data_IF_157989721353
#
_entry.id   IF_157989721353
#
_cell.length_a   1.000
_cell.length_b   1.000
_cell.length_c   1.000
_cell.angle_alpha   90.00
_cell.angle_beta   90.00
_cell.angle_gamma   90.00
#
_symmetry.space_group_name_H-M   'P 1'
#
loop_
_entity.id
_entity.type
_entity.pdbx_description
1 polymer ?
#
# COMPACT_ATOMS: atom_id res chain seq x y z
N UNK A 1 -0.89 20.78 5.21
CA UNK A 1 -1.61 19.66 5.76
C UNK A 1 -0.97 18.44 6.33
N UNK A 2 -1.19 17.66 7.47
CA UNK A 2 -0.80 16.44 7.90
C UNK A 2 -1.77 16.02 7.62
N UNK A 3 -1.87 14.91 5.99
CA UNK A 3 -2.56 14.05 5.67
C UNK A 3 -2.87 12.69 6.54
N UNK A 4 -1.99 11.98 7.10
CA UNK A 4 -1.90 10.98 8.35
C UNK A 4 -3.07 11.13 9.50
N UNK A 5 -3.03 12.38 10.08
CA UNK A 5 -3.76 12.92 11.22
C UNK A 5 -5.21 13.24 10.68
N UNK A 6 -5.23 13.58 9.47
CA UNK A 6 -6.71 13.84 8.92
C UNK A 6 -7.22 12.37 8.45
N UNK A 7 -6.52 11.73 7.91
CA UNK A 7 -7.27 10.46 7.47
C UNK A 7 -7.80 9.42 9.11
N UNK A 8 -6.65 9.89 9.99
CA UNK A 8 -7.21 9.29 11.30
C UNK A 8 -8.48 9.78 11.45
N UNK A 9 -8.56 11.06 11.70
CA UNK A 9 -9.79 11.52 12.34
C UNK A 9 -11.29 11.17 11.36
N UNK A 10 -10.98 11.20 9.99
CA UNK A 10 -11.88 10.71 9.07
C UNK A 10 -12.15 9.00 8.98
N UNK A 11 -11.38 8.78 9.37
CA UNK A 11 -11.31 6.96 10.17
C UNK A 11 -12.45 7.07 11.31
N UNK A 12 -12.18 7.73 12.20
CA UNK A 12 -13.15 8.01 13.45
C UNK A 12 -14.42 8.23 13.09
N UNK A 13 -14.48 9.70 12.03
CA UNK A 13 -15.67 9.98 11.56
C UNK A 13 -16.78 9.18 10.86
N UNK A 14 -16.32 8.10 10.32
CA UNK A 14 -17.23 6.78 9.42
C UNK A 14 -17.32 5.80 10.29
N UNK A 15 -16.92 5.81 11.72
CA UNK A 15 -17.33 4.58 12.51
C UNK A 15 -18.30 5.49 13.02
N UNK A 16 -18.61 6.57 13.78
CA UNK A 16 -19.32 7.71 14.35
C UNK A 16 -20.60 7.71 13.04
N UNK A 17 -20.41 7.55 12.40
CA UNK A 17 -21.77 7.46 11.10
C UNK A 17 -22.32 6.34 11.42
N UNK A 18 -21.41 5.39 11.41
CA UNK A 18 -21.90 4.01 11.38
C UNK A 18 -22.82 3.89 12.64
N UNK A 19 -22.17 4.07 13.75
CA UNK A 19 -22.56 4.21 15.05
C UNK A 19 -24.09 4.67 14.76
N UNK A 20 -24.18 6.08 14.68
CA UNK A 20 -25.24 6.85 14.28
C UNK A 20 -26.98 5.84 13.46
N UNK A 21 -26.02 5.49 12.64
CA UNK A 21 -27.27 4.79 11.88
C UNK A 21 -27.55 3.28 12.41
N UNK A 22 -26.13 2.74 12.92
CA UNK A 22 -27.01 0.94 13.58
C UNK A 22 -27.12 1.17 15.13
N UNK A 23 -27.29 2.05 15.67
CA UNK A 23 -27.50 2.17 16.87
C UNK A 23 -28.34 3.41 17.60
N UNK A 24 -28.91 4.32 16.29
CA UNK A 24 -29.44 5.68 17.01
C UNK A 24 -28.42 6.74 17.67
N UNK A 25 -27.36 6.44 18.01
CA UNK A 25 -26.51 7.23 18.39
C UNK A 25 -26.84 8.94 17.81
N UNK A 26 -26.14 9.70 19.06
CA UNK A 26 -26.42 10.93 18.74
C UNK A 26 -25.23 10.87 17.87
N UNK A 27 -25.50 12.25 16.70
CA UNK A 27 -24.88 13.20 15.88
C UNK A 27 -23.93 14.65 16.64
N UNK A 28 -22.47 14.15 16.75
CA UNK A 28 -22.12 14.92 18.05
C UNK A 28 -20.63 14.97 17.48
N UNK A 29 -19.48 14.40 16.26
CA UNK A 29 -18.54 14.41 16.53
C UNK A 29 -17.40 15.81 15.81
N UNK A 30 -16.93 16.26 16.54
CA UNK A 30 -16.27 17.13 16.29
C UNK A 30 -14.98 17.26 16.59
N UNK A 31 -14.13 17.02 15.53
CA UNK A 31 -12.19 17.25 14.75
C UNK A 31 -11.91 18.15 15.01
N UNK A 32 -11.07 18.38 14.58
CA UNK A 32 -9.92 19.05 13.81
C UNK A 32 -10.43 19.26 12.57
N UNK A 33 -10.52 18.25 11.74
CA UNK A 33 -10.82 18.54 10.04
C UNK A 33 -12.59 18.51 9.79
N UNK A 34 -13.44 17.79 10.41
CA UNK A 34 -14.13 17.13 10.36
C UNK A 34 -15.23 17.42 11.26
N UNK A 35 -16.38 17.47 10.70
CA UNK A 35 -17.56 17.89 11.78
C UNK A 35 -18.90 17.24 11.39
N UNK A 36 -19.48 16.57 12.00
CA UNK A 36 -20.87 15.95 12.07
C UNK A 36 -22.14 16.31 13.23
N UNK A 37 -22.90 17.05 12.73
CA UNK A 37 -23.70 17.01 14.30
C UNK A 37 -24.94 17.27 13.78
N UNK A 38 -25.53 16.68 12.03
CA UNK A 38 -26.98 16.53 11.69
C UNK A 38 -26.82 15.16 11.37
N UNK A 39 -27.75 14.76 11.79
CA UNK A 39 -28.72 13.12 10.61
C UNK A 39 -30.01 13.61 10.58
N UNK A 40 -30.90 13.65 9.32
CA UNK A 40 -31.96 13.48 9.63
C UNK A 40 -32.43 12.21 9.24
N UNK A 41 -33.75 11.77 9.67
CA UNK A 41 -34.60 10.38 9.45
C UNK A 41 -34.30 10.22 7.71
N UNK A 42 -34.73 11.26 6.78
CA UNK A 42 -34.43 11.25 5.32
C UNK A 42 -33.09 10.72 4.79
N UNK A 43 -32.27 11.26 5.55
CA UNK A 43 -31.08 10.67 5.08
C UNK A 43 -30.24 9.62 5.80
N UNK A 44 -30.95 8.90 7.18
CA UNK A 44 -30.45 7.86 7.57
C UNK A 44 -30.93 6.30 6.92
N UNK A 45 -30.13 5.77 7.05
CA UNK A 45 -30.05 4.23 6.03
C UNK A 45 -31.20 3.14 7.11
N UNK A 46 -30.95 3.52 8.62
CA UNK A 46 -30.87 3.24 9.60
C UNK A 46 -29.81 1.59 9.66
N UNK A 47 -30.43 0.68 10.56
CA UNK A 47 -29.32 -0.47 11.09
C UNK A 47 -28.95 -1.73 9.42
N UNK A 48 -28.13 -2.22 9.72
CA UNK A 48 -27.93 -3.21 8.52
C UNK A 48 -27.62 -4.49 9.42
N UNK A 49 -27.93 -5.51 8.39
CA UNK A 49 -27.72 -6.89 9.11
C UNK A 49 -25.87 -6.99 9.39
N UNK A 50 -24.89 -6.68 8.69
CA UNK A 50 -23.44 -6.80 9.00
C UNK A 50 -23.02 -5.37 9.09
N UNK A 51 -23.08 -4.77 10.45
CA UNK A 51 -22.48 -3.34 10.84
C UNK A 51 -21.31 -3.43 10.71
N UNK A 52 -20.41 -4.50 11.58
CA UNK A 52 -19.22 -4.22 11.26
C UNK A 52 -18.33 -4.21 10.08
N UNK A 53 -18.59 -3.12 9.05
CA UNK A 53 -17.55 -2.57 7.46
C UNK A 53 -16.14 -2.58 7.98
N UNK A 54 -15.20 -3.42 7.11
CA UNK A 54 -14.07 -3.65 7.52
C UNK A 54 -13.69 -1.95 6.85
N UNK A 55 -12.43 -1.64 7.64
CA UNK A 55 -12.21 -0.09 6.75
C UNK A 55 -10.48 -0.61 6.33
N UNK A 56 -9.87 -0.62 5.10
CA UNK A 56 -8.98 -0.55 4.92
C UNK A 56 -8.24 0.81 4.53
N UNK A 57 -6.62 1.10 5.06
CA UNK A 57 -6.24 2.42 4.14
C UNK A 57 -4.88 1.78 3.49
N UNK A 58 -4.19 2.85 2.97
CA UNK A 58 -3.29 2.33 1.58
C UNK A 58 -2.10 3.21 2.60
N UNK A 59 -0.84 3.00 2.16
CA UNK A 59 0.48 3.94 2.27
C UNK A 59 1.41 2.53 2.22
N UNK A 60 2.52 3.64 2.94
CA UNK A 60 4.04 2.41 2.97
C UNK A 60 5.21 3.40 3.82
N UNK A 61 4.42 4.45 4.29
CA UNK A 61 5.25 4.75 5.44
C UNK A 61 5.06 4.75 6.79
N UNK A 62 5.75 4.62 7.96
CA UNK A 62 5.77 4.19 9.33
C UNK A 62 4.25 5.00 9.87
N UNK A 63 3.67 5.73 9.37
CA UNK A 63 2.66 6.19 10.64
C UNK A 63 1.37 6.19 10.15
N UNK A 64 1.41 5.61 8.79
CA UNK A 64 0.11 5.18 7.82
C UNK A 64 0.18 3.21 8.30
N UNK A 65 1.45 3.08 8.57
CA UNK A 65 1.39 1.46 8.81
C UNK A 65 1.16 1.50 10.41
N UNK A 66 1.25 2.10 11.81
CA UNK A 66 1.04 2.46 12.95
C UNK A 66 -0.43 2.94 12.88
N UNK A 67 -1.24 3.65 12.18
CA UNK A 67 -2.76 4.42 11.62
C UNK A 67 -3.83 2.94 11.32
N UNK A 68 -3.18 2.35 10.14
CA UNK A 68 -3.92 0.83 10.19
C UNK A 68 -3.77 -0.32 11.33
N UNK A 69 -2.46 -0.56 12.10
CA UNK A 69 -2.57 -1.53 13.18
C UNK A 69 -3.46 -0.83 14.27
N UNK A 70 -3.79 0.25 14.32
CA UNK A 70 -3.93 0.92 15.22
C UNK A 70 -5.95 0.92 15.20
N UNK A 71 -6.17 1.00 14.00
CA UNK A 71 -7.72 1.26 13.79
C UNK A 71 -8.62 0.80 12.40
N UNK A 72 -7.50 0.32 11.97
CA UNK A 72 -8.46 -0.49 10.35
C UNK A 72 -7.76 -1.71 10.20
N UNK A 73 -9.21 -2.66 9.91
CA UNK A 73 -9.03 -3.87 9.38
C UNK A 73 -8.36 -4.83 8.29
N UNK A 74 -7.88 -3.38 7.36
CA UNK A 74 -6.99 -3.67 6.73
C UNK A 74 -5.36 -2.84 6.23
N UNK A 75 -4.43 -3.13 5.92
CA UNK A 75 -3.44 -2.60 5.14
C UNK A 75 -3.86 -2.42 3.44
N UNK A 76 -3.40 -1.64 2.82
CA UNK A 76 -3.23 -2.15 0.78
C UNK A 76 -1.55 -1.21 1.15
N UNK A 77 -0.57 -2.16 1.07
CA UNK A 77 0.38 -1.73 0.79
C UNK A 77 0.75 -1.31 -0.67
N UNK A 78 1.13 -0.48 -0.92
CA UNK A 78 1.33 0.17 -2.08
C UNK A 78 2.34 -0.83 -3.06
N UNK A 79 2.44 -0.96 -4.09
CA UNK A 79 3.58 -1.98 -4.67
C UNK A 79 4.59 -1.91 -4.89
N UNK A 80 5.25 -0.59 -5.12
CA UNK A 80 6.39 -0.44 -4.68
C UNK A 80 6.94 -0.75 -3.07
N UNK A 81 7.62 -1.90 -2.92
CA UNK A 81 7.80 -2.31 -1.70
C UNK A 81 8.88 -3.70 -2.01
N UNK A 82 9.48 -3.55 -1.21
CA UNK A 82 10.72 -5.31 -1.03
C UNK A 82 10.48 -5.98 0.36
N UNK A 83 10.54 -7.04 0.46
CA UNK A 83 10.38 -7.75 1.78
C UNK A 83 11.31 -7.33 2.39
N UNK A 84 12.85 -6.86 2.40
CA UNK A 84 13.27 -6.19 3.39
C UNK A 84 12.47 -4.91 4.25
N UNK A 85 12.34 -3.88 3.44
CA UNK A 85 11.44 -2.97 3.79
C UNK A 85 10.02 -3.11 4.52
N UNK A 86 9.79 -4.18 3.98
CA UNK A 86 8.27 -4.71 5.08
C UNK A 86 8.70 -5.05 6.12
N UNK A 87 9.45 -6.48 6.17
CA UNK A 87 10.04 -6.80 7.62
C UNK A 87 10.50 -6.15 8.53
N UNK A 88 11.10 -5.12 7.98
CA UNK A 88 12.19 -3.89 8.80
C UNK A 88 11.40 -2.37 9.43
N UNK A 89 10.42 -2.42 8.55
CA UNK A 89 9.61 -0.45 8.64
C UNK A 89 8.13 -1.05 8.26
N UNK A 90 7.22 -2.10 7.84
CA UNK A 90 6.21 -2.01 7.74
C UNK A 90 5.70 -3.07 8.95
N UNK A 91 6.34 -3.91 9.01
CA UNK A 91 5.23 -4.64 10.51
C UNK A 91 5.47 -4.19 11.33
N UNK A 92 7.51 -3.99 11.97
CA UNK A 92 7.09 -3.28 13.00
C UNK A 92 6.33 -2.08 13.79
N UNK A 93 5.79 -0.91 12.64
CA UNK A 93 5.24 0.09 12.51
C UNK A 93 3.63 -0.36 12.49
N UNK A 94 3.59 -0.94 12.25
CA UNK A 94 2.02 -2.07 11.70
C UNK A 94 1.84 -2.64 13.75
N UNK A 95 2.55 -3.28 14.22
CA UNK A 95 2.62 -3.81 15.47
C UNK A 95 2.69 -2.85 16.78
N UNK A 96 3.54 -1.74 15.96
CA UNK A 96 3.41 -0.88 17.41
C UNK A 96 2.24 -0.31 17.23
N UNK A 97 1.16 -0.11 16.17
CA UNK A 97 0.19 0.69 16.32
C UNK A 97 -1.43 -0.56 17.18
N UNK A 98 -1.32 -1.88 16.78
CA UNK A 98 -1.17 -3.05 17.08
C UNK A 98 -1.86 -3.21 18.72
N UNK A 99 -0.59 -2.44 19.09
CA UNK A 99 -0.41 -3.18 20.86
C UNK A 99 -0.68 -1.63 21.15
N UNK A 100 -0.65 -1.00 20.69
CA UNK A 100 -1.78 0.69 21.23
C UNK A 100 -3.31 0.35 22.29
N UNK A 101 -3.62 -0.48 21.26
CA UNK A 101 -5.60 -0.94 21.13
C UNK A 101 -5.62 -1.71 21.85
N UNK A 102 -4.79 -3.19 21.77
CA UNK A 102 -4.50 -4.27 21.96
C UNK A 102 -5.05 -5.45 21.24
N UNK A 103 -5.19 -4.78 20.19
CA UNK A 103 -5.76 -6.02 18.90
C UNK A 103 -4.26 -7.02 19.20
N UNK A 104 -4.76 -7.61 17.94
CA UNK A 104 -3.73 -8.89 17.72
C UNK A 104 -3.49 -8.87 15.90
N UNK A 105 -2.48 -8.87 15.33
CA UNK A 105 -1.78 -8.97 14.18
C UNK A 105 -3.12 -9.42 13.19
N UNK A 106 -3.77 -10.60 13.31
CA UNK A 106 -4.81 -11.42 12.46
C UNK A 106 -6.23 -10.23 12.34
N UNK A 107 -6.28 -9.06 13.23
CA UNK A 107 -6.98 -8.31 13.04
C UNK A 107 -6.77 -7.13 12.29
N UNK A 108 -5.81 -7.97 11.09
CA UNK A 108 -5.42 -6.27 10.22
C UNK A 108 -5.15 -7.35 9.22
N UNK A 109 -5.68 -7.65 8.15
CA UNK A 109 -5.19 -7.91 6.59
C UNK A 109 -4.64 -6.98 6.28
N UNK A 110 -2.87 -7.67 5.75
CA UNK A 110 -2.09 -7.12 4.74
C UNK A 110 -2.47 -7.13 3.28
N UNK A 111 -2.45 -6.48 2.76
CA UNK A 111 -2.72 -6.83 1.17
C UNK A 111 -1.86 -6.13 0.15
N UNK A 112 -1.60 -6.36 -0.71
CA UNK A 112 -0.23 -5.05 -2.11
C UNK A 112 -1.20 -5.85 -3.26
N UNK A 113 -0.47 -5.20 -4.04
CA UNK A 113 -0.07 -5.83 -5.60
C UNK A 113 1.20 -5.89 -6.25
N UNK A 114 1.75 -6.90 -6.54
CA UNK A 114 2.83 -7.53 -7.06
C UNK A 114 3.41 -6.88 -8.08
N UNK A 115 4.59 -6.58 -8.27
CA UNK A 115 4.98 -5.98 -9.77
C UNK A 115 5.14 -7.88 -10.65
N UNK A 116 4.84 -7.97 -11.16
CA UNK A 116 5.39 -9.39 -12.26
C UNK A 116 5.54 -9.09 -13.37
N UNK A 117 6.51 -9.49 -13.69
CA UNK A 117 7.36 -10.05 -15.04
C UNK A 117 7.16 -11.31 -15.60
N UNK A 118 6.27 -11.43 -16.40
CA UNK A 118 6.06 -12.94 -16.71
C UNK A 118 5.86 -12.89 -18.51
N UNK A 119 6.30 -14.24 -18.67
CA UNK A 119 5.84 -14.61 -20.23
C UNK A 119 5.75 -16.21 -20.40
N UNK A 120 5.25 -16.74 -21.56
CA UNK A 120 5.03 -17.99 -21.84
C UNK A 120 6.68 -18.40 -22.30
N UNK A 121 7.66 -17.94 -22.46
CA UNK A 121 9.12 -18.21 -22.58
C UNK A 121 10.09 -17.21 -21.79
N UNK A 122 11.54 -17.98 -21.62
CA UNK A 122 11.92 -16.73 -21.32
C UNK A 122 12.59 -15.49 -21.88
N UNK A 123 12.21 -15.67 -22.84
CA UNK A 123 12.54 -14.20 -24.03
C UNK A 123 11.61 -13.42 -23.80
N UNK A 124 10.19 -13.55 -23.63
CA UNK A 124 9.07 -13.01 -23.74
C UNK A 124 9.27 -12.22 -21.54
N UNK A 125 10.12 -13.21 -20.70
CA UNK A 125 10.02 -12.53 -20.22
C UNK A 125 11.20 -11.28 -19.42
N UNK A 126 12.26 -11.48 -20.49
CA UNK A 126 13.39 -10.42 -20.73
C UNK A 126 12.44 -9.27 -21.38
N UNK A 127 11.79 -9.30 -22.31
CA UNK A 127 10.69 -8.12 -23.04
C UNK A 127 9.55 -7.70 -21.97
N UNK A 128 9.27 -8.27 -21.19
CA UNK A 128 8.43 -7.52 -20.01
C UNK A 128 9.54 -6.86 -19.17
N UNK A 129 10.05 -6.70 -18.99
CA UNK A 129 11.16 -6.54 -18.49
C UNK A 129 11.18 -4.86 -18.49
N UNK A 130 11.18 -4.32 -19.67
CA UNK A 130 11.26 -3.00 -19.63
C UNK A 130 10.12 -1.68 -19.40
N UNK A 131 8.71 -2.34 -19.59
CA UNK A 131 7.80 -1.67 -18.77
C UNK A 131 7.33 -2.20 -17.42
N UNK A 132 7.80 -2.90 -16.98
CA UNK A 132 8.05 -2.53 -15.27
C UNK A 132 9.32 -1.45 -14.63
N UNK A 133 9.94 -1.88 -15.22
CA UNK A 133 11.34 -1.17 -14.94
C UNK A 133 11.13 0.03 -15.34
N UNK A 134 10.24 0.75 -16.03
CA UNK A 134 9.66 2.12 -16.43
C UNK A 134 8.65 2.44 -15.55
N UNK A 135 7.60 1.47 -15.07
CA UNK A 135 7.40 1.71 -14.17
C UNK A 135 7.51 1.78 -12.30
N UNK A 136 8.34 0.79 -12.16
CA UNK A 136 9.31 1.23 -11.13
C UNK A 136 10.34 2.25 -11.38
N UNK A 137 10.44 2.82 -12.35
CA UNK A 137 11.71 4.38 -12.03
C UNK A 137 10.75 5.37 -11.84
N UNK A 138 9.65 5.27 -12.61
CA UNK A 138 8.21 6.24 -11.63
C UNK A 138 7.98 6.28 -10.46
N UNK A 139 7.89 5.05 -9.87
CA UNK A 139 7.57 5.30 -8.21
C UNK A 139 8.82 5.58 -7.45
N UNK A 140 9.41 5.22 -7.58
CA UNK A 140 11.39 5.17 -7.09
C UNK A 140 11.42 6.60 -6.76
N UNK A 141 11.15 7.31 -8.11
CA UNK A 141 11.38 8.75 -7.96
C UNK A 141 10.38 9.83 -7.27
N UNK A 142 9.32 9.22 -6.49
CA UNK A 142 8.24 9.90 -5.58
C UNK A 142 9.42 9.69 -4.16
N UNK A 143 9.50 10.99 -3.53
CA UNK A 143 9.95 11.43 -2.30
C UNK A 143 9.86 10.94 -1.22
N UNK A 144 7.88 10.44 -1.27
CA UNK A 144 7.84 9.55 0.18
C UNK A 144 8.24 7.92 0.23
N UNK A 145 8.67 7.99 -1.09
CA UNK A 145 9.21 6.24 -1.37
C UNK A 145 10.41 6.20 -0.67
N UNK A 146 11.37 6.82 -0.96
CA UNK A 146 12.77 7.06 -0.49
C UNK A 146 13.06 5.79 0.30
N UNK A 147 12.71 5.67 1.46
CA UNK A 147 12.84 4.37 2.27
C UNK A 147 12.94 2.97 1.75
N UNK A 148 12.26 2.95 0.78
CA UNK A 148 12.05 2.01 0.20
C UNK A 148 13.43 1.28 -0.46
N UNK A 149 14.04 2.09 -1.13
CA UNK A 149 15.00 2.35 -1.93
C UNK A 149 16.59 2.55 -0.69
N UNK A 150 16.35 3.37 0.25
CA UNK A 150 17.55 3.60 1.06
C UNK A 150 17.65 2.11 2.30
N UNK A 151 16.49 1.64 2.33
CA UNK A 151 16.62 -0.14 3.32
C UNK A 151 17.68 -0.75 2.18
N UNK A 152 18.04 -0.82 1.17
CA UNK A 152 18.94 -1.67 0.44
C UNK A 152 20.34 -0.61 0.33
N UNK A 153 20.25 0.30 0.36
CA UNK A 153 21.39 1.42 -0.02
C UNK A 153 21.88 2.30 -1.14
N UNK A 154 20.53 2.28 -1.14
CA UNK A 154 20.42 2.82 -2.93
C UNK A 154 19.39 4.64 -2.70
N UNK A 155 19.74 5.15 -1.81
CA UNK A 155 19.18 6.47 -1.46
C UNK A 155 19.91 7.51 -2.84
N UNK A 156 20.95 7.15 -3.17
CA UNK A 156 21.34 7.87 -4.30
C UNK A 156 20.76 7.76 -5.22
N UNK A 157 20.44 6.59 -5.54
CA UNK A 157 19.34 6.21 -6.74
C UNK A 157 18.16 7.13 -6.65
N UNK A 158 17.51 7.11 -5.44
CA UNK A 158 16.34 7.87 -5.32
C UNK A 158 16.67 9.16 -5.51
N UNK A 159 17.79 9.65 -4.88
CA UNK A 159 17.92 11.35 -5.57
C UNK A 159 17.56 11.22 -7.01
N UNK A 160 18.60 11.19 -7.25
CA UNK A 160 19.24 10.67 -8.95
C UNK A 160 17.72 10.59 -9.57
N UNK A 161 16.73 9.70 -9.24
CA UNK A 161 15.44 9.59 -9.87
C UNK A 161 14.55 10.54 -9.74
N UNK A 162 14.57 11.27 -8.46
CA UNK A 162 13.89 12.72 -8.23
C UNK A 162 14.73 13.70 -9.16
N UNK A 163 15.76 13.82 -9.34
CA UNK A 163 16.30 15.20 -9.84
C UNK A 163 15.84 14.99 -11.56
N UNK A 164 15.86 13.61 -12.31
CA UNK A 164 15.50 13.38 -13.35
C UNK A 164 13.80 13.52 -13.32
N UNK A 165 13.28 13.09 -12.88
CA UNK A 165 11.32 13.44 -12.67
C UNK A 165 11.53 14.93 -12.39
N UNK A 166 11.85 15.95 -11.54
CA UNK A 166 11.87 17.24 -11.29
C UNK A 166 12.37 18.01 -13.14
N UNK A 167 13.03 17.37 -14.04
CA UNK A 167 13.66 17.87 -15.31
C UNK A 167 12.64 17.33 -16.31
N UNK A 168 11.70 16.60 -16.14
CA UNK A 168 10.76 15.63 -16.92
C UNK A 168 11.53 14.55 -17.93
N UNK A 169 12.76 14.20 -17.40
CA UNK A 169 13.79 13.28 -17.81
C UNK A 169 12.64 11.88 -17.46
N UNK A 170 11.79 11.31 -18.39
CA UNK A 170 11.26 10.33 -17.79
C UNK A 170 11.71 8.93 -18.57
N UNK A 171 12.33 9.05 -19.52
CA UNK A 171 12.99 8.23 -20.66
C UNK A 171 14.07 7.71 -20.09
N UNK A 172 14.92 8.58 -19.30
CA UNK A 172 16.22 8.51 -18.66
C UNK A 172 16.54 7.75 -16.95
N UNK A 173 15.18 7.62 -16.68
CA UNK A 173 14.71 7.53 -15.37
C UNK A 173 15.05 5.70 -15.12
N UNK A 174 14.03 4.76 -15.86
CA UNK A 174 14.54 3.83 -16.25
C UNK A 174 15.53 3.06 -16.21
N UNK A 175 17.11 3.76 -16.89
CA UNK A 175 18.23 2.93 -17.14
C UNK A 175 19.09 2.84 -15.76
N UNK A 176 17.98 3.69 -14.85
CA UNK A 176 18.99 3.48 -13.17
C UNK A 176 18.09 2.52 -12.74
N UNK A 177 17.26 2.03 -12.82
CA UNK A 177 16.85 0.54 -12.23
C UNK A 177 17.47 -0.62 -12.61
N UNK A 178 18.22 -0.95 -12.16
CA UNK A 178 19.09 -2.15 -12.24
C UNK A 178 18.21 -3.65 -12.29
N UNK A 179 19.00 -4.29 -12.96
CA UNK A 179 18.28 -5.91 -12.84
C UNK A 179 18.06 -6.46 -11.41
N UNK A 180 19.31 -6.27 -10.54
CA UNK A 180 19.56 -6.36 -9.12
C UNK A 180 17.76 -5.67 -8.55
N UNK A 181 17.67 -4.87 -9.01
CA UNK A 181 16.74 -3.74 -8.54
C UNK A 181 15.04 -4.59 -9.01
N UNK A 182 15.14 -4.83 -9.77
CA UNK A 182 14.18 -5.75 -10.39
C UNK A 182 13.71 -6.85 -9.71
N UNK A 183 14.67 -7.78 -9.41
CA UNK A 183 14.88 -8.92 -8.62
C UNK A 183 14.62 -8.67 -7.18
N UNK A 184 14.93 -7.63 -6.60
CA UNK A 184 14.23 -7.19 -5.21
C UNK A 184 12.74 -6.61 -5.79
N UNK A 185 12.59 -6.37 -6.54
CA UNK A 185 11.22 -5.61 -6.85
C UNK A 185 10.03 -5.82 -6.84
N UNK A 186 10.24 -6.76 -7.83
CA UNK A 186 9.54 -7.55 -8.94
C UNK A 186 9.66 -9.15 -8.56
N UNK A 187 8.21 -9.63 -9.09
CA UNK A 187 8.33 -11.41 -9.32
C UNK A 187 8.50 -11.87 -11.12
N UNK A 188 9.54 -12.53 -11.21
CA UNK A 188 10.04 -12.77 -12.42
C UNK A 188 10.00 -14.23 -12.92
N UNK A 189 8.97 -14.58 -14.02
CA UNK A 189 9.14 -15.92 -14.57
C UNK A 189 8.30 -16.27 -15.39
N UNK A 190 8.07 -17.55 -16.08
CA UNK A 190 7.07 -17.85 -16.76
C UNK A 190 5.80 -18.12 -15.63
N UNK A 191 4.79 -17.86 -17.10
CA UNK A 191 3.29 -18.00 -16.48
C UNK A 191 3.18 -19.50 -14.89
N UNK A 192 3.88 -20.30 -15.31
CA UNK A 192 3.68 -21.56 -14.97
C UNK A 192 4.65 -21.73 -13.78
N UNK A 193 5.71 -20.47 -13.38
CA UNK A 193 6.64 -20.23 -12.40
C UNK A 193 6.00 -19.42 -11.17
N UNK A 194 5.11 -18.23 -11.86
CA UNK A 194 5.26 -17.47 -11.21
C UNK A 194 3.65 -17.90 -9.56
N UNK A 195 2.98 -18.87 -9.56
CA UNK A 195 2.04 -18.46 -8.40
C UNK A 195 3.11 -19.30 -7.42
N UNK A 196 4.35 -20.06 -7.45
CA UNK A 196 5.34 -20.51 -6.36
C UNK A 196 6.24 -19.58 -6.28
N UNK A 197 6.77 -18.64 -7.01
CA UNK A 197 7.49 -17.53 -6.80
C UNK A 197 7.07 -16.72 -5.97
N UNK A 198 5.56 -16.26 -6.25
CA UNK A 198 4.60 -15.43 -5.44
C UNK A 198 4.33 -15.69 -4.06
N UNK A 199 4.36 -16.98 -3.66
CA UNK A 199 4.15 -18.19 -2.52
C UNK A 199 5.32 -18.05 -1.76
N UNK A 200 6.51 -18.16 -2.51
CA UNK A 200 8.03 -17.80 -2.08
C UNK A 200 8.36 -16.93 -1.22
N UNK A 201 7.48 -15.76 -2.28
CA UNK A 201 7.84 -14.31 -1.95
C UNK A 201 7.27 -14.10 -0.54
N UNK A 202 5.88 -14.07 -0.64
CA UNK A 202 5.04 -13.47 0.32
C UNK A 202 4.22 -14.38 1.24
N UNK A 203 4.49 -15.95 1.39
CA UNK A 203 4.08 -16.48 2.12
C UNK A 203 4.34 -16.21 3.68
N UNK A 204 3.06 -16.26 4.73
CA UNK A 204 3.23 -16.03 5.91
C UNK A 204 3.51 -14.52 6.54
N UNK A 205 3.62 -13.27 4.95
CA UNK A 205 3.44 -12.60 5.68
C UNK A 205 2.09 -11.52 5.16
N UNK A 206 1.97 -11.70 3.45
CA UNK A 206 0.27 -10.97 3.18
C UNK A 206 -0.74 -11.95 3.49
N UNK A 207 -1.40 -11.65 3.68
CA UNK A 207 -2.95 -12.16 3.55
C UNK A 207 -3.59 -12.08 2.74
N UNK A 208 -3.19 -10.98 1.43
CA UNK A 208 -3.84 -11.33 -0.29
C UNK A 208 -2.80 -10.82 -1.02
N UNK A 209 -3.03 -11.01 -2.02
CA UNK A 209 -1.69 -10.32 -3.09
C UNK A 209 -2.38 -10.71 -4.69
N UNK A 210 -2.55 -8.93 -4.99
CA UNK A 210 -3.05 -8.90 -6.39
C UNK A 210 -1.63 -8.68 -7.57
N UNK A 211 -2.22 -9.01 -8.70
CA UNK A 211 -0.83 -8.48 -9.76
C UNK A 211 -0.77 -6.73 -10.55
N UNK A 212 0.35 -6.67 -10.48
CA UNK A 212 0.45 -5.25 -10.83
C UNK A 212 0.97 -5.56 -12.08
N UNK A 213 0.02 -5.39 -13.36
CA UNK A 213 0.57 -5.51 -14.72
C UNK A 213 0.76 -4.02 -15.22
N UNK A 214 1.94 -3.42 -15.72
CA UNK A 214 1.91 -1.84 -16.51
C UNK A 214 0.98 -1.89 -17.48
N UNK A 215 0.40 -0.98 -17.69
CA UNK A 215 0.03 -0.82 -18.69
C UNK A 215 0.92 -0.52 -19.91
N UNK A 216 0.59 -1.89 -21.27
CA UNK A 216 1.22 -1.50 -22.42
C UNK A 216 2.43 -3.40 -22.19
N UNK A 217 1.97 -3.54 -20.93
CA UNK A 217 3.08 -5.14 -20.94
C UNK A 217 2.09 -6.35 -21.05
N UNK A 218 0.88 -6.00 -21.05
CA UNK A 218 -0.02 -6.79 -22.27
C UNK A 218 -0.13 -6.71 -23.28
N UNK A 219 0.71 -7.95 -24.42
CA UNK A 219 0.72 -8.06 -25.14
C UNK A 219 0.61 -9.87 -26.21
#
# INVERSE_FOLDING_TARGET
TAPGPRLREMVQLIRHIWDVWQNNARPGFEGKHYRFSLMTPFFSPGPIQWPSIPIYISGLNPYMCRLAGEMCEGFHLHPFHSMKYIRETVLPNMEEGIAKTGRQRSDVALATTAFVIMGKTRDDVERAKAPVRQQISFYASTRTYSGVLEAHGWGETSQRLNEKAAKGDWAGMASLITDEMLEVYAVQGTYDEIPDLLRKKYDGVMDRIGFYVPMGAAG
#
